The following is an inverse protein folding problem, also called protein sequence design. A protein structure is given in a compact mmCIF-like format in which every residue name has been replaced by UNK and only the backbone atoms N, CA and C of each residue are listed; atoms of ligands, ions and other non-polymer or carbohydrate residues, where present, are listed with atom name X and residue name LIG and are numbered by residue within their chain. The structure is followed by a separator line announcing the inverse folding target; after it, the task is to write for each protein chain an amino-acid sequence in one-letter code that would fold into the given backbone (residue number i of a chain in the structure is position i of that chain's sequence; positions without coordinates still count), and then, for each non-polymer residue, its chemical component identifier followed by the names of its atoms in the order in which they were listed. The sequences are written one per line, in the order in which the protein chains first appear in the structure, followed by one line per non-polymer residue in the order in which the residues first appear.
data_IF_466046371709
#
_entry.id   IF_466046371709
#
_cell.length_a   1.000
_cell.length_b   1.000
_cell.length_c   1.000
_cell.angle_alpha   90.00
_cell.angle_beta   90.00
_cell.angle_gamma   90.00
#
_symmetry.space_group_name_H-M   'P 1'
#
loop_
_entity.id
_entity.type
_entity.pdbx_description
1 polymer ?
#
# COMPACT_ATOMS: atom_id res chain seq x y z
N UNK A 1 19.84 8.84 3.10
CA UNK A 1 20.01 7.60 2.30
C UNK A 1 18.65 7.35 2.14
N UNK A 2 18.25 6.98 1.36
CA UNK A 2 17.07 6.53 0.57
C UNK A 2 16.11 5.65 1.23
N UNK A 3 16.56 4.38 1.62
CA UNK A 3 15.26 3.91 2.81
C UNK A 3 15.44 4.63 4.38
N UNK A 4 14.17 5.16 4.47
CA UNK A 4 13.38 5.52 4.97
C UNK A 4 12.34 5.57 6.17
N UNK A 5 12.35 5.41 7.64
CA UNK A 5 11.54 5.11 8.05
C UNK A 5 10.17 5.83 7.76
N UNK A 6 9.30 4.54 7.48
CA UNK A 6 7.87 5.04 6.65
C UNK A 6 6.68 5.77 8.32
N UNK A 7 7.06 5.54 9.63
CA UNK A 7 6.25 6.51 10.65
C UNK A 7 6.60 8.31 10.38
N UNK A 8 8.18 7.90 10.66
CA UNK A 8 8.47 9.84 9.82
C UNK A 8 7.63 10.08 8.73
N UNK A 9 7.92 9.48 7.35
CA UNK A 9 7.61 9.55 5.78
C UNK A 9 5.40 10.26 6.28
N UNK A 10 4.97 9.35 7.08
CA UNK A 10 3.75 9.20 7.19
C UNK A 10 3.04 10.37 8.07
N UNK A 11 3.92 10.75 9.27
CA UNK A 11 3.74 11.77 9.94
C UNK A 11 4.30 12.99 9.22
N UNK A 12 5.09 13.43 8.72
CA UNK A 12 5.49 13.95 7.75
C UNK A 12 4.56 14.59 6.30
N UNK A 13 3.85 13.90 6.06
CA UNK A 13 2.33 13.75 5.05
C UNK A 13 1.22 13.69 5.39
N UNK A 14 1.08 13.61 6.95
CA UNK A 14 -0.15 13.84 7.62
C UNK A 14 -0.09 15.38 8.20
N UNK A 15 1.12 15.31 9.02
CA UNK A 15 1.37 17.23 8.88
C UNK A 15 1.09 17.92 7.52
N UNK A 16 1.50 17.71 6.38
CA UNK A 16 1.54 18.77 5.22
C UNK A 16 -0.02 18.30 4.19
N UNK A 17 -0.95 17.84 4.99
CA UNK A 17 -2.19 17.32 4.67
C UNK A 17 -1.97 16.53 3.08
N UNK A 18 -0.76 15.81 2.89
CA UNK A 18 -0.47 15.02 1.53
C UNK A 18 -0.56 13.75 1.45
N UNK A 19 -0.71 13.01 0.50
CA UNK A 19 -0.72 11.33 0.37
C UNK A 19 0.52 10.92 0.24
N UNK A 20 0.83 9.70 0.90
CA UNK A 20 2.10 9.08 0.58
C UNK A 20 1.79 7.82 -0.29
N UNK A 21 1.69 7.86 -1.65
CA UNK A 21 1.66 6.56 -2.57
C UNK A 21 2.72 5.29 -1.91
N UNK A 22 1.75 4.56 -2.23
CA UNK A 22 1.95 2.85 -1.82
C UNK A 22 1.88 1.77 -2.85
N UNK A 23 2.57 1.48 -3.60
CA UNK A 23 2.53 0.98 -4.49
C UNK A 23 3.11 -0.67 -4.92
N UNK A 24 1.70 -2.02 -4.96
CA UNK A 24 2.26 -2.94 -5.18
C UNK A 24 3.26 -3.31 -6.41
N UNK A 25 4.02 -4.20 -5.76
CA UNK A 25 4.82 -4.53 -6.69
C UNK A 25 4.72 -6.38 -6.85
N UNK A 26 3.99 -6.39 -8.27
CA UNK A 26 4.38 -7.84 -9.08
C UNK A 26 5.40 -8.62 -9.33
N UNK A 27 5.89 -7.84 -10.75
CA UNK A 27 6.88 -7.97 -11.18
C UNK A 27 7.81 -6.67 -10.70
N UNK A 28 9.81 -7.07 -11.34
CA UNK A 28 10.55 -6.18 -10.76
C UNK A 28 10.43 -5.06 -11.52
N UNK A 29 9.76 -5.00 -12.63
CA UNK A 29 9.28 -3.63 -13.35
C UNK A 29 8.58 -2.78 -13.02
N UNK A 30 7.97 -3.11 -12.45
CA UNK A 30 7.17 -2.49 -11.42
C UNK A 30 7.77 -1.83 -10.75
N UNK A 31 8.91 -2.41 -9.41
CA UNK A 31 9.27 -1.75 -8.97
C UNK A 31 10.27 -0.46 -9.35
N UNK A 32 11.01 -0.94 -10.87
CA UNK A 32 12.08 0.23 -11.34
C UNK A 32 11.05 1.16 -11.86
N UNK A 33 9.55 1.15 -12.39
CA UNK A 33 8.74 1.83 -12.40
C UNK A 33 8.82 2.90 -11.57
N UNK A 34 8.31 2.27 -10.59
CA UNK A 34 7.36 2.89 -9.12
C UNK A 34 8.95 3.97 -8.73
N UNK A 35 9.89 3.70 -8.47
CA UNK A 35 11.11 4.16 -8.20
C UNK A 35 11.42 5.77 -9.02
N UNK A 36 12.01 5.35 -10.40
CA UNK A 36 11.97 6.34 -11.50
C UNK A 36 10.93 7.12 -11.76
N UNK A 37 9.23 6.64 -11.51
CA UNK A 37 8.46 7.92 -11.04
C UNK A 37 8.52 8.95 -10.04
N UNK A 38 8.90 8.15 -9.30
CA UNK A 38 8.97 9.03 -7.54
C UNK A 38 10.18 9.88 -7.70
N UNK A 39 11.18 9.66 -8.28
CA UNK A 39 12.27 10.28 -8.83
C UNK A 39 12.61 11.46 -9.61
N UNK A 40 11.58 11.36 -10.39
CA UNK A 40 11.30 12.04 -11.65
C UNK A 40 10.48 13.60 -11.49
N UNK A 41 9.57 13.35 -10.14
CA UNK A 41 9.20 14.54 -9.34
C UNK A 41 9.18 14.79 -8.34
N UNK A 42 10.50 14.29 -7.80
CA UNK A 42 10.64 14.24 -6.37
C UNK A 42 9.84 13.75 -5.33
N UNK A 43 9.13 13.15 -5.06
CA UNK A 43 8.33 12.65 -4.15
C UNK A 43 8.95 11.26 -3.24
N UNK A 44 8.36 11.29 -1.86
CA UNK A 44 8.49 9.72 -1.06
C UNK A 44 7.34 9.14 -2.11
N UNK A 45 8.12 7.59 -1.71
CA UNK A 45 7.67 6.51 -2.01
C UNK A 45 7.42 4.93 -1.60
N UNK A 46 6.16 4.30 -1.55
CA UNK A 46 6.50 2.88 -0.81
C UNK A 46 6.24 1.77 -1.47
N UNK A 47 7.50 1.07 -1.57
CA UNK A 47 7.47 -0.32 -2.33
C UNK A 47 6.97 -1.14 -1.60
N UNK A 48 5.27 -1.61 -2.11
CA UNK A 48 4.57 -2.77 -1.29
C UNK A 48 5.09 -4.59 -1.95
N UNK A 49 5.21 -5.07 -1.47
CA UNK A 49 5.47 -6.39 -1.51
C UNK A 49 4.10 -7.26 -0.96
N UNK A 50 2.87 -7.72 -1.15
CA UNK A 50 2.26 -8.25 -0.81
C UNK A 50 2.17 -9.96 -0.55
N UNK A 51 1.63 -10.93 0.57
CA UNK A 51 2.11 -11.87 0.58
C UNK A 51 1.12 -12.96 -0.20
N UNK A 52 0.38 -12.19 -1.24
CA UNK A 52 -0.19 -12.89 -2.49
C UNK A 52 1.00 -12.87 -3.45
N UNK A 53 1.87 -11.68 -3.73
CA UNK A 53 2.75 -11.29 -4.83
C UNK A 53 3.79 -12.59 -3.88
N UNK A 54 3.85 -12.70 -3.20
CA UNK A 54 5.22 -13.80 -2.28
C UNK A 54 4.79 -14.90 -3.18
N UNK A 55 3.73 -15.57 -2.46
CA UNK A 55 3.34 -16.66 -3.38
C UNK A 55 3.10 -17.21 -4.80
N UNK A 56 2.19 -15.69 -5.25
CA UNK A 56 2.74 -15.96 -7.11
C UNK A 56 4.83 -16.57 -7.44
N UNK A 57 4.91 -15.93 -6.43
CA UNK A 57 7.07 -16.40 -7.22
C UNK A 57 7.16 -17.81 -5.45
N UNK A 58 6.71 -18.51 -5.80
CA UNK A 58 6.99 -19.79 -5.27
C UNK A 58 6.85 -19.99 -3.43
N UNK A 59 6.15 -18.74 -2.69
CA UNK A 59 6.38 -18.50 -1.64
C UNK A 59 7.59 -18.01 -1.16
N UNK A 60 8.46 -17.41 -2.08
CA UNK A 60 9.75 -16.71 -1.73
C UNK A 60 9.91 -15.20 -1.38
N UNK A 61 9.86 -14.98 -0.27
CA UNK A 61 10.28 -13.45 -0.07
C UNK A 61 11.61 -12.58 -0.39
N UNK A 62 12.83 -13.55 -0.28
CA UNK A 62 13.95 -13.15 -0.03
C UNK A 62 14.25 -12.91 -1.83
N UNK A 63 14.28 -13.61 -2.82
CA UNK A 63 14.77 -12.41 -4.19
C UNK A 63 14.02 -11.38 -4.40
N UNK A 64 12.35 -11.76 -4.55
CA UNK A 64 12.29 -9.96 -5.13
C UNK A 64 12.34 -8.88 -3.51
N UNK A 65 11.96 -9.47 -2.09
CA UNK A 65 12.81 -8.52 -1.34
C UNK A 65 13.92 -7.61 -1.17
N UNK A 66 14.88 -8.45 -1.65
CA UNK A 66 15.78 -7.97 -1.51
C UNK A 66 16.41 -7.07 -2.74
N UNK A 67 15.59 -7.18 -3.87
CA UNK A 67 15.84 -6.70 -5.00
C UNK A 67 14.78 -5.10 -4.72
N UNK A 68 14.12 -5.16 -4.41
CA UNK A 68 13.11 -3.78 -3.57
C UNK A 68 13.89 -3.22 -2.77
N UNK A 69 14.80 -4.06 -1.26
CA UNK A 69 15.86 -2.80 -0.58
C UNK A 69 16.98 -2.53 -0.98
N UNK A 70 17.28 -3.34 -2.70
CA UNK A 70 18.46 -2.78 -3.26
C UNK A 70 18.37 -1.00 -4.03
N UNK A 71 16.87 -1.17 -4.95
CA UNK A 71 16.33 -0.30 -5.48
C UNK A 71 16.25 0.57 -4.57
N UNK A 72 15.48 0.60 -3.24
CA UNK A 72 15.49 1.72 -2.27
C UNK A 72 16.62 2.21 -1.94
N UNK A 73 17.84 1.05 -1.40
CA UNK A 73 19.45 2.05 -1.40
C UNK A 73 19.67 2.62 -2.33
N UNK A 74 19.62 2.53 -3.43
CA UNK A 74 20.08 3.40 -4.79
C UNK A 74 19.29 4.74 -4.97
N UNK A 75 17.90 4.54 -5.04
CA UNK A 75 16.87 5.53 -4.56
C UNK A 75 17.13 7.32 -4.52
N UNK A 76 17.17 8.08 -5.47
CA UNK A 76 18.07 10.05 -5.06
C UNK A 76 16.52 10.46 -4.37
N UNK A 77 15.21 9.71 -3.41
CA UNK A 77 14.12 9.88 -2.98
C UNK A 77 14.12 9.36 -1.72
N UNK A 78 13.20 9.68 -0.79
CA UNK A 78 13.06 8.56 0.30
C UNK A 78 11.86 7.56 -0.15
N UNK A 79 12.48 6.37 0.57
CA UNK A 79 11.74 4.93 -0.24
C UNK A 79 11.33 4.30 1.17
N UNK A 80 10.18 3.74 1.00
CA UNK A 80 10.28 2.78 2.47
C UNK A 80 10.01 1.20 1.61
N UNK A 81 10.38 0.29 2.03
CA UNK A 81 10.29 -1.25 1.68
C UNK A 81 9.39 -2.02 2.86
N UNK A 82 7.56 -2.13 2.19
CA UNK A 82 6.80 -2.52 2.99
C UNK A 82 6.19 -4.07 2.74
N UNK A 83 6.04 -4.99 3.98
CA UNK A 83 5.55 -5.92 3.84
C UNK A 83 4.01 -6.25 3.49
N UNK A 84 3.14 -6.07 2.59
CA UNK A 84 1.79 -6.09 2.92
C UNK A 84 0.55 -6.75 2.73
N UNK A 85 -0.56 -7.15 3.36
CA UNK A 85 -1.38 -8.03 3.70
C UNK A 85 -0.71 -9.59 4.35
N UNK A 86 0.23 -9.52 5.33
CA UNK A 86 0.52 -10.49 5.42
C UNK A 86 -0.27 -11.21 7.06
N UNK A 87 -0.90 -12.09 6.76
CA UNK A 87 -1.33 -13.11 7.62
C UNK A 87 -0.86 -14.17 8.08
N UNK A 88 0.19 -14.15 7.94
CA UNK A 88 1.68 -15.25 8.26
C UNK A 88 2.13 -14.31 9.53
N UNK A 89 2.10 -14.34 11.03
CA UNK A 89 3.13 -13.86 11.70
C UNK A 89 4.96 -14.46 11.24
N UNK A 90 4.58 -15.56 10.85
CA UNK A 90 6.39 -15.74 10.61
C UNK A 90 6.56 -14.96 9.28
N UNK A 91 5.77 -14.71 8.32
CA UNK A 91 5.99 -14.25 6.94
C UNK A 91 6.48 -12.58 7.36
N UNK A 92 6.13 -12.02 8.53
CA UNK A 92 6.59 -10.57 9.03
C UNK A 92 7.53 -10.87 9.47
N UNK A 93 8.12 -11.99 10.19
CA UNK A 93 9.48 -11.93 11.15
C UNK A 93 10.10 -12.24 10.00
N UNK A 94 10.23 -12.82 8.97
CA UNK A 94 10.93 -13.20 7.81
C UNK A 94 11.08 -11.56 7.15
N UNK A 95 10.26 -10.94 6.58
CA UNK A 95 10.44 -9.58 6.54
C UNK A 95 11.64 -8.70 6.92
N UNK A 96 10.98 -8.85 8.56
CA UNK A 96 12.18 -8.01 9.17
C UNK A 96 13.47 -8.20 9.24
N UNK A 97 13.79 -9.87 9.56
CA UNK A 97 15.06 -10.48 9.00
C UNK A 97 15.56 -10.20 7.64
N UNK A 98 14.56 -9.93 6.85
CA UNK A 98 15.22 -9.29 5.11
C UNK A 98 16.15 -7.95 5.45
N UNK A 99 15.06 -7.11 6.25
CA UNK A 99 15.92 -5.79 6.01
C UNK A 99 14.61 -5.16 5.87
N UNK A 100 13.19 -5.71 5.75
CA UNK A 100 12.30 -4.47 5.55
C UNK A 100 12.23 -3.56 6.59
N UNK A 101 11.78 -2.23 6.63
CA UNK A 101 11.29 -1.21 7.59
C UNK A 101 9.69 -0.89 7.98
N UNK A 102 8.94 -1.56 7.29
CA UNK A 102 7.77 -1.61 7.49
C UNK A 102 6.83 -2.95 7.06
N UNK A 103 6.33 -3.66 8.02
CA UNK A 103 5.22 -4.51 7.51
C UNK A 103 3.57 -4.37 7.76
N UNK A 104 2.62 -4.94 7.27
CA UNK A 104 1.66 -4.87 7.41
C UNK A 104 0.70 -6.21 7.98
N UNK A 105 0.48 -6.26 9.54
CA UNK A 105 -0.44 -7.96 9.50
C UNK A 105 -1.34 -7.38 9.31
N UNK A 106 -2.16 -8.41 8.74
CA UNK A 106 -3.50 -8.50 8.59
C UNK A 106 -4.38 -9.79 9.03
N UNK A 107 -4.91 -9.26 10.51
CA UNK A 107 -5.59 -10.06 11.27
C UNK A 107 -7.24 -10.20 10.87
N UNK A 108 -7.35 -9.16 9.91
CA UNK A 108 -8.33 -8.69 9.95
C UNK A 108 -9.94 -9.95 9.76
N UNK A 109 -9.63 -10.88 9.42
CA UNK A 109 -10.65 -12.19 9.10
C UNK A 109 -10.90 -12.65 9.96
N UNK A 110 -9.30 -12.64 11.52
CA UNK A 110 -9.87 -13.06 13.06
C UNK A 110 -11.08 -12.71 13.78
N UNK A 111 -11.38 -13.59 15.00
CA UNK A 111 -12.32 -12.88 16.12
C UNK A 111 -11.28 -11.43 16.49
N UNK A 112 -12.26 -10.17 16.76
CA UNK A 112 -11.37 -9.35 17.04
C UNK A 112 -10.41 -9.44 18.33
N UNK A 113 -10.44 -10.04 19.27
CA UNK A 113 -10.19 -10.33 20.31
C UNK A 113 -8.20 -10.99 19.66
N UNK A 114 -8.68 -11.98 18.99
CA UNK A 114 -7.70 -12.91 18.46
C UNK A 114 -6.81 -11.75 17.11
N UNK A 115 -7.45 -11.17 17.13
CA UNK A 115 -6.51 -9.67 15.87
C UNK A 115 -5.70 -9.07 16.82
N UNK A 116 -6.32 -8.01 17.99
CA UNK A 116 -5.33 -7.58 18.78
C UNK A 116 -4.17 -7.93 19.51
N UNK A 117 -4.25 -9.25 20.03
CA UNK A 117 -3.62 -10.09 20.55
C UNK A 117 -2.64 -10.62 19.95
N UNK A 118 -2.81 -10.93 18.73
CA UNK A 118 -1.84 -11.10 17.84
C UNK A 118 -1.05 -10.13 16.96
N UNK A 119 -2.03 -8.67 16.79
CA UNK A 119 -1.25 -7.68 16.04
C UNK A 119 -0.25 -7.06 17.03
N UNK A 120 -0.82 -7.19 18.51
CA UNK A 120 -0.09 -6.65 19.22
C UNK A 120 1.46 -7.21 19.44
N UNK A 121 1.11 -8.83 19.55
CA UNK A 121 2.74 -9.58 19.03
C UNK A 121 3.75 -9.06 18.17
N UNK A 122 2.95 -9.05 17.31
CA UNK A 122 3.81 -8.66 15.51
C UNK A 122 4.23 -7.05 16.05
N UNK A 123 3.60 -6.04 16.67
CA UNK A 123 4.22 -4.82 16.99
C UNK A 123 5.36 -4.86 18.08
N UNK A 124 5.37 -5.66 19.05
CA UNK A 124 6.30 -5.96 19.90
C UNK A 124 8.07 -6.16 19.58
N UNK A 125 7.82 -7.44 18.62
CA UNK A 125 8.99 -7.94 17.51
C UNK A 125 9.31 -6.76 17.01
N UNK A 126 8.74 -6.47 15.97
CA UNK A 126 8.84 -5.77 15.22
C UNK A 126 9.57 -4.01 15.73
N UNK A 127 8.87 -3.71 16.73
CA UNK A 127 9.38 -2.38 17.54
C UNK A 127 10.85 -2.55 18.08
N UNK A 128 11.01 -3.86 18.61
CA UNK A 128 12.13 -4.49 19.21
C UNK A 128 13.47 -4.40 17.95
N UNK A 129 12.95 -4.47 16.51
CA UNK A 129 13.69 -4.36 15.26
C UNK A 129 14.06 -2.69 14.61
N UNK A 130 13.58 -1.60 14.97
CA UNK A 130 12.70 -0.13 14.71
C UNK A 130 12.01 -0.80 13.25
N UNK A 131 11.41 -1.75 13.48
CA UNK A 131 9.97 -1.36 12.32
C UNK A 131 8.89 -1.36 12.26
N UNK A 132 8.26 -0.62 11.92
CA UNK A 132 6.87 0.15 11.72
C UNK A 132 5.88 -0.82 11.19
N UNK A 133 4.78 -1.08 12.16
CA UNK A 133 3.60 -1.75 12.23
C UNK A 133 2.23 -0.94 11.26
N UNK A 134 1.79 -1.71 10.45
CA UNK A 134 0.81 -1.36 10.13
C UNK A 134 -0.25 -2.58 10.32
N UNK A 135 -1.65 -2.16 10.72
CA UNK A 135 -3.12 -3.12 10.74
C UNK A 135 -4.15 -2.82 10.23
N UNK A 136 -4.91 -3.86 9.90
CA UNK A 136 -6.29 -3.27 9.59
C UNK A 136 -7.26 -3.55 10.71
N UNK A 137 -8.19 -2.93 10.86
CA UNK A 137 -8.99 -3.08 11.94
C UNK A 137 -10.79 -3.26 11.15
N UNK A 138 -11.16 -4.49 10.96
CA UNK A 138 -12.31 -5.40 10.55
C UNK A 138 -12.08 -5.17 9.18
N UNK A 139 -12.43 -5.29 8.28
CA UNK A 139 -12.10 -5.98 6.70
C UNK A 139 -12.59 -5.05 6.19
N UNK A 140 -11.58 -4.60 5.44
CA UNK A 140 -12.24 -3.45 4.08
C UNK A 140 -12.69 -4.58 3.34
N UNK A 141 -13.70 -4.79 2.99
CA UNK A 141 -14.44 -5.20 2.36
C UNK A 141 -15.07 -6.80 2.22
N UNK A 142 -15.36 -6.81 3.27
CA UNK A 142 -16.25 -8.40 3.55
C UNK A 142 -15.96 -9.73 4.21
N UNK A 143 -16.45 -10.33 4.56
CA UNK A 143 -16.17 -11.75 4.88
C UNK A 143 -16.09 -13.14 3.99
N UNK A 144 -16.05 -12.86 2.88
CA UNK A 144 -16.05 -14.10 1.95
C UNK A 144 -15.10 -13.88 0.65
N UNK A 145 -14.52 -12.97 0.97
CA UNK A 145 -13.66 -12.31 -0.34
C UNK A 145 -14.47 -11.67 -1.23
N UNK A 146 -15.80 -11.55 -0.91
CA UNK A 146 -16.76 -10.30 -1.65
C UNK A 146 -16.46 -8.55 -1.01
N UNK A 147 -15.64 -8.29 -1.88
CA UNK A 147 -15.34 -6.33 -1.24
C UNK A 147 -16.97 -5.85 -0.70
N UNK A 148 -17.47 -5.46 0.33
CA UNK A 148 -18.49 -5.05 0.77
C UNK A 148 -18.23 -3.42 1.30
N UNK A 149 -18.55 -2.72 0.32
CA UNK A 149 -18.15 -1.29 0.64
C UNK A 149 -19.52 -0.44 1.32
N UNK A 150 -20.21 -1.51 2.19
CA UNK A 150 -20.83 -1.03 2.97
C UNK A 150 -20.05 -0.85 4.60
N UNK A 151 -19.10 -1.49 4.80
CA UNK A 151 -18.35 -1.60 6.20
C UNK A 151 -17.66 -0.09 6.43
N UNK A 152 -17.91 0.11 7.13
CA UNK A 152 -17.26 0.70 8.25
C UNK A 152 -16.86 0.88 9.38
N UNK A 153 -15.42 1.36 9.80
CA UNK A 153 -14.94 1.62 10.99
C UNK A 153 -15.45 2.51 11.97
N UNK A 154 -15.41 2.06 13.27
CA UNK A 154 -16.27 3.05 14.29
C UNK A 154 -15.37 3.57 14.80
N UNK A 155 -14.74 5.11 15.01
CA UNK A 155 -13.83 5.88 15.56
C UNK A 155 -13.30 5.58 16.97
N UNK A 156 -14.30 5.02 17.81
CA UNK A 156 -14.79 4.65 19.17
C UNK A 156 -13.05 3.28 19.05
N UNK A 157 -13.97 2.07 18.44
CA UNK A 157 -13.04 1.08 18.53
C UNK A 157 -11.66 1.05 17.25
N UNK A 158 -11.49 1.86 16.69
CA UNK A 158 -10.45 2.50 15.91
C UNK A 158 -9.36 2.86 17.38
N UNK A 159 -9.70 3.85 18.06
CA UNK A 159 -9.08 4.68 18.87
C UNK A 159 -8.65 3.45 20.09
N UNK A 160 -9.43 2.54 20.07
CA UNK A 160 -9.35 1.63 21.11
C UNK A 160 -8.25 0.19 20.72
N UNK A 161 -8.42 0.37 19.32
CA UNK A 161 -7.54 -1.16 18.84
C UNK A 161 -5.77 -0.43 18.68
N UNK A 162 -5.89 1.51 18.03
CA UNK A 162 -4.40 1.55 18.54
C UNK A 162 -3.60 1.47 19.52
N UNK A 163 -5.03 1.51 20.54
CA UNK A 163 -4.25 1.97 22.18
C UNK A 163 -4.02 0.22 22.30
N UNK A 164 -4.38 -0.59 22.19
CA UNK A 164 -4.30 -2.41 22.82
C UNK A 164 -3.40 -2.79 22.10
N UNK A 165 -3.08 -2.09 20.25
CA UNK A 165 -2.04 -2.89 19.61
C UNK A 165 -0.76 -2.19 19.28
N UNK A 166 -1.15 -0.67 19.60
CA UNK A 166 0.48 -0.15 19.68
C UNK A 166 1.07 -0.26 17.83
N UNK A 167 0.28 0.03 17.24
CA UNK A 167 0.47 0.03 15.51
C UNK A 167 1.03 1.44 14.99
N UNK A 168 1.56 1.72 14.22
CA UNK A 168 2.17 2.98 13.91
C UNK A 168 1.20 3.45 12.39
N UNK A 169 0.48 2.93 11.92
CA UNK A 169 -0.39 3.29 10.83
C UNK A 169 -1.91 2.16 11.14
N UNK A 170 -2.81 2.68 10.52
CA UNK A 170 -4.53 2.09 10.53
C UNK A 170 -4.87 2.07 9.45
N UNK A 171 -4.84 0.74 9.12
CA UNK A 171 -6.31 0.75 7.38
C UNK A 171 -7.19 0.60 8.52
N UNK A 172 -8.35 1.82 7.55
CA UNK A 172 -9.40 1.48 7.80
C UNK A 172 -10.57 1.27 6.55
N UNK A 173 -11.98 1.33 7.30
CA UNK A 173 -12.95 1.12 6.16
C UNK A 173 -13.65 2.04 5.98
N UNK A 174 -13.99 3.03 4.72
CA UNK A 174 -14.37 4.08 4.92
C UNK A 174 -14.68 4.18 3.42
N UNK A 175 -15.38 3.29 3.13
CA UNK A 175 -16.46 2.69 1.75
C UNK A 175 -15.51 2.56 0.27
N UNK A 176 -14.05 2.45 0.58
CA UNK A 176 -13.61 1.61 -0.16
C UNK A 176 -13.74 0.10 -0.56
N UNK A 177 -13.32 -0.25 -1.55
CA UNK A 177 -13.22 -2.23 -1.60
C UNK A 177 -12.17 -2.43 -2.55
N UNK A 178 -11.28 -3.44 -2.09
CA UNK A 178 -10.09 -4.22 -3.45
C UNK A 178 -10.67 -4.77 -4.39
N UNK A 179 -9.91 -4.79 -5.11
CA UNK A 179 -9.95 -5.04 -6.83
C UNK A 179 -10.74 -4.95 -7.50
N UNK A 180 -10.91 -4.00 -7.37
CA UNK A 180 -12.74 -2.83 -8.42
C UNK A 180 -11.38 -2.62 -9.68
N UNK A 181 -11.65 -2.83 -10.85
CA UNK A 181 -11.46 -2.56 -11.94
C UNK A 181 -11.84 -1.38 -12.88
N UNK A 182 -13.03 -0.79 -12.15
CA UNK A 182 -13.71 0.72 -12.41
C UNK A 182 -13.55 1.98 -11.39
N UNK A 183 -14.00 2.97 -11.77
CA UNK A 183 -13.57 4.12 -11.07
C UNK A 183 -15.22 4.69 -10.31
N UNK A 184 -15.91 3.93 -9.84
CA UNK A 184 -16.86 5.11 -8.88
C UNK A 184 -16.94 4.22 -7.37
N UNK A 185 -16.14 4.15 -6.62
CA UNK A 185 -15.98 4.51 -5.09
C UNK A 185 -16.26 5.54 -4.66
N UNK A 186 -17.81 5.85 -3.72
CA UNK A 186 -17.46 6.82 -2.71
C UNK A 186 -16.82 7.01 -1.63
N UNK A 187 -16.18 7.57 -1.36
CA UNK A 187 -15.81 7.49 0.59
C UNK A 187 -16.29 8.53 1.48
N UNK A 188 -16.74 8.17 2.41
CA UNK A 188 -17.45 9.07 3.42
C UNK A 188 -16.06 9.87 4.22
N UNK A 189 -15.99 10.56 3.71
CA UNK A 189 -15.02 12.20 4.08
C UNK A 189 -15.30 12.80 5.10
N UNK A 190 -16.46 12.35 6.12
CA UNK A 190 -16.91 12.90 6.99
C UNK A 190 -16.28 11.63 8.31
N UNK A 191 -16.54 10.26 8.15
CA UNK A 191 -16.00 9.43 8.73
C UNK A 191 -14.34 9.58 8.91
N UNK A 192 -14.25 9.56 7.79
CA UNK A 192 -12.33 9.93 7.75
C UNK A 192 -11.94 11.20 8.66
N UNK A 193 -12.43 11.76 8.96
CA UNK A 193 -12.10 12.95 9.86
C UNK A 193 -12.75 12.51 11.59
N UNK A 194 -13.34 11.68 11.72
CA UNK A 194 -13.97 11.47 12.44
C UNK A 194 -12.83 10.47 13.44
N UNK A 195 -12.45 9.12 12.48
CA UNK A 195 -11.51 8.92 12.71
C UNK A 195 -10.10 9.17 13.28
N UNK A 196 -9.83 9.78 11.74
CA UNK A 196 -8.70 10.96 12.23
C UNK A 196 -8.23 11.61 13.60
N UNK A 197 -9.62 12.15 14.29
CA UNK A 197 -9.98 12.76 14.86
C UNK A 197 -9.56 11.84 16.13
N UNK A 198 -9.73 10.63 16.10
CA UNK A 198 -10.21 9.84 17.41
C UNK A 198 -8.76 9.16 17.27
N UNK A 199 -7.76 8.87 16.51
CA UNK A 199 -6.36 7.92 16.58
C UNK A 199 -5.38 9.09 16.75
N UNK A 200 -4.37 8.66 17.18
CA UNK A 200 -3.21 9.80 17.19
C UNK A 200 -1.90 9.00 16.30
N UNK A 201 -2.47 7.55 15.03
CA UNK A 201 -1.20 6.92 14.20
C UNK A 201 -2.30 7.67 12.61
N UNK A 202 -1.54 7.52 11.46
CA UNK A 202 -1.69 8.03 10.16
C UNK A 202 -2.63 6.87 9.61
N UNK A 203 -3.68 7.06 8.61
CA UNK A 203 -4.59 6.16 8.15
C UNK A 203 -4.21 5.79 7.12
N UNK A 204 -4.52 5.05 6.85
CA UNK A 204 -3.96 4.24 5.48
C UNK A 204 -6.02 3.65 4.62
N UNK A 205 -5.79 3.83 3.27
CA UNK A 205 -6.57 3.61 2.59
C UNK A 205 -5.78 2.12 1.60
N UNK A 206 -6.97 1.10 1.76
CA UNK A 206 -6.94 0.35 1.25
C UNK A 206 -8.30 0.54 0.27
N UNK A 207 -8.32 -0.67 -1.14
CA UNK A 207 -9.23 -0.08 -2.08
C UNK A 207 -9.22 0.78 -2.84
N UNK A 208 -8.09 1.41 -3.20
CA UNK A 208 -8.21 3.04 -3.50
C UNK A 208 -8.40 2.90 -4.75
N UNK A 209 -7.97 1.72 -5.97
CA UNK A 209 -7.80 1.55 -7.28
C UNK A 209 -9.34 1.90 -7.59
N UNK A 210 -10.30 1.68 -6.96
CA UNK A 210 -11.50 2.34 -7.48
C UNK A 210 -12.39 3.32 -6.82
N UNK A 211 -11.33 4.39 -6.35
CA UNK A 211 -11.77 5.86 -6.22
C UNK A 211 -11.36 6.79 -7.20
N UNK A 212 -12.19 7.75 -7.65
CA UNK A 212 -11.74 8.91 -8.50
C UNK A 212 -10.67 9.77 -8.06
N UNK A 213 -10.46 10.49 -9.13
CA UNK A 213 -9.39 11.44 -8.77
C UNK A 213 -9.77 12.65 -7.68
N UNK A 214 -10.89 12.98 -7.61
CA UNK A 214 -11.27 14.17 -6.65
C UNK A 214 -11.96 13.53 -5.52
N UNK A 215 -12.26 12.14 -5.75
CA UNK A 215 -12.95 11.29 -4.16
C UNK A 215 -11.50 11.30 -3.65
N UNK A 216 -10.37 10.48 -4.42
CA UNK A 216 -8.86 10.33 -3.74
C UNK A 216 -8.13 11.88 -2.85
N UNK A 217 -8.49 13.27 -3.87
CA UNK A 217 -8.17 14.49 -3.23
C UNK A 217 -8.81 15.02 -2.18
N UNK A 218 -10.41 14.51 -2.10
CA UNK A 218 -11.28 14.66 -0.51
C UNK A 218 -10.79 13.94 0.52
N UNK A 219 -10.40 12.73 0.39
CA UNK A 219 -10.02 12.23 1.25
C UNK A 219 -8.73 12.11 2.16
N UNK A 220 -7.88 12.80 1.19
CA UNK A 220 -6.13 13.10 1.88
C UNK A 220 -7.05 14.43 2.36
N UNK A 221 -7.51 15.25 2.40
CA UNK A 221 -7.62 16.26 2.96
C UNK A 221 -9.15 15.70 4.17
N UNK A 222 -9.29 14.93 4.09
CA UNK A 222 -10.19 14.69 5.27
C UNK A 222 -9.09 13.88 6.13
N UNK A 223 -7.86 13.44 6.15
CA UNK A 223 -7.31 12.83 6.76
C UNK A 223 -6.51 11.41 6.11
N UNK A 224 -6.70 11.13 4.89
CA UNK A 224 -6.22 9.52 4.45
C UNK A 224 -4.64 10.21 4.40
N UNK A 225 -3.75 9.62 4.93
CA UNK A 225 -2.38 9.69 4.40
C UNK A 225 -1.37 8.25 3.43
N UNK A 226 -1.53 7.27 3.59
CA UNK A 226 -1.10 5.76 3.04
C UNK A 226 -1.88 5.77 2.55
N UNK A 227 -1.80 5.79 0.84
CA UNK A 227 -2.80 5.27 -0.55
C UNK A 227 -2.08 4.19 -0.86
N UNK A 228 -2.96 2.69 -0.86
CA UNK A 228 -2.31 1.65 -1.34
C UNK A 228 -2.95 1.37 -3.24
N UNK A 229 -2.60 1.08 -3.78
CA UNK A 229 -2.59 1.07 -5.61
C UNK A 229 -2.00 0.26 -6.12
N UNK A 230 -2.81 -0.57 -6.35
CA UNK A 230 -2.50 -2.33 -7.20
C UNK A 230 -2.95 -2.70 -8.39
N UNK A 231 -4.22 -2.62 -7.81
CA UNK A 231 -5.22 -3.14 -9.73
C UNK A 231 -5.47 -2.38 -10.77
N UNK A 232 -5.16 -0.43 -10.20
CA UNK A 232 -5.54 0.39 -11.09
C UNK A 232 -4.46 0.59 -12.31
N UNK A 233 -2.65 0.00 -11.55
CA UNK A 233 -1.86 -0.21 -12.30
C UNK A 233 -1.40 -1.29 -13.20
N UNK A 234 -2.25 -2.41 -12.81
CA UNK A 234 -2.17 -4.22 -12.98
C UNK A 234 -3.50 -3.45 -14.52
N UNK A 235 -3.96 -2.73 -14.46
CA UNK A 235 -5.17 -2.73 -15.54
C UNK A 235 -4.39 -1.53 -17.28
N UNK A 236 -3.84 -0.75 -16.50
CA UNK A 236 -2.96 -0.13 -17.32
C UNK A 236 -1.86 -1.04 -18.16
N UNK A 237 -0.74 -1.52 -17.58
CA UNK A 237 0.19 -2.31 -17.90
C UNK A 237 -0.21 -3.25 -18.43
N UNK A 238 -1.57 -3.99 -18.50
CA UNK A 238 -2.02 -5.26 -19.04
C UNK A 238 -2.45 -4.70 -20.32
N UNK A 239 -3.17 -3.69 -20.14
CA UNK A 239 -3.98 -2.36 -21.55
C UNK A 239 -2.97 -2.65 -22.37
N UNK A 240 -1.31 -1.96 -22.34
CA UNK A 240 -0.53 -1.63 -23.24
C UNK A 240 -0.06 -3.05 -23.58
N UNK A 241 0.73 -4.22 -22.72
CA UNK A 241 1.09 -5.27 -23.01
C UNK A 241 -0.21 -6.26 -24.36
N UNK A 242 -1.73 -6.43 -24.07
CA UNK A 242 -2.44 -6.63 -24.73
C UNK A 242 -2.53 -5.97 -26.43
N UNK A 243 -2.44 -4.63 -26.29
CA UNK A 243 -2.35 -3.63 -27.06
C UNK A 243 -1.14 -3.99 -28.52
N UNK A 244 -0.22 -4.16 -27.64
CA UNK A 244 0.98 -4.89 -28.44
C UNK A 244 1.26 -6.20 -29.17
N UNK A 245 0.46 -6.62 -28.03
CA UNK A 245 0.68 -8.53 -28.63
C UNK A 245 -0.39 -8.74 -29.64
N UNK A 246 -1.81 -8.06 -29.60
CA UNK A 246 -2.86 -7.99 -30.06
C UNK A 246 -2.34 -7.36 -31.80
N UNK A 247 -1.42 -6.47 -31.96
CA UNK A 247 -0.79 -5.42 -33.10
C UNK A 247 0.01 -5.94 -33.56
N UNK A 248 0.72 -6.80 -33.26
CA UNK A 248 1.39 -7.94 -33.85
C UNK A 248 2.38 -9.05 -33.27
N UNK A 249 2.15 -10.06 -34.57
CA UNK A 249 2.07 -11.65 -33.71
C UNK A 249 3.32 -12.04 -33.61
N UNK A 250 4.05 -11.28 -34.26
CA UNK A 250 5.79 -11.40 -34.42
C UNK A 250 6.75 -11.15 -33.10
N UNK A 251 5.61 -10.56 -32.18
CA UNK A 251 6.90 -9.74 -31.26
C UNK A 251 6.74 -11.26 -30.37
N UNK A 252 8.08 -11.30 -29.94
CA UNK A 252 8.29 -12.55 -29.30
C UNK A 252 9.94 -12.37 -27.35
N UNK A 253 9.91 -11.18 -28.27
CA UNK A 253 10.99 -10.51 -27.32
C UNK A 253 10.17 -10.03 -25.78
N UNK A 254 10.27 -10.46 -25.02
CA UNK A 254 9.29 -9.73 -23.48
C UNK A 254 9.62 -8.16 -23.95
N UNK A 255 10.77 -7.76 -23.70
CA UNK A 255 11.14 -5.97 -23.72
C UNK A 255 10.77 -5.79 -23.99
N UNK A 256 10.00 -5.86 -25.43
CA UNK A 256 9.29 -5.20 -26.08
C UNK A 256 7.61 -5.18 -25.61
N UNK A 257 7.35 -5.69 -25.18
CA UNK A 257 6.13 -5.28 -24.84
C UNK A 257 5.96 -5.09 -23.17
N UNK A 258 6.62 -5.82 -22.19
CA UNK A 258 6.75 -5.47 -20.69
C UNK A 258 7.06 -4.06 -20.58
N UNK A 259 8.72 -3.98 -21.95
CA UNK A 259 9.36 -2.55 -21.59
C UNK A 259 7.97 -1.27 -21.49
N UNK A 260 7.06 -1.20 -23.15
CA UNK A 260 6.04 0.03 -23.01
C UNK A 260 4.82 0.10 -21.49
N UNK A 261 4.46 -1.64 -21.00
CA UNK A 261 4.25 -1.57 -19.95
C UNK A 261 4.51 -0.98 -18.67
N UNK A 262 6.06 -1.01 -18.91
CA UNK A 262 6.53 -0.19 -17.21
C UNK A 262 6.51 0.60 -17.50
N UNK A 263 6.94 1.54 -18.51
CA UNK A 263 6.64 2.81 -18.85
C UNK A 263 4.82 3.56 -18.52
N UNK A 264 4.08 3.05 -19.05
CA UNK A 264 3.06 3.21 -19.00
C UNK A 264 2.65 3.19 -17.23
N UNK A 265 3.12 2.09 -15.87
CA UNK A 265 3.38 2.31 -15.17
C UNK A 265 3.98 3.54 -14.01
N UNK A 266 5.53 3.69 -14.81
CA UNK A 266 6.28 4.90 -14.51
C UNK A 266 5.48 6.02 -14.75
N UNK A 267 4.56 6.65 -15.81
CA UNK A 267 4.00 7.43 -16.14
C UNK A 267 2.89 8.22 -15.15
N UNK A 268 2.30 6.68 -14.80
CA UNK A 268 0.96 6.89 -14.16
C UNK A 268 1.27 6.39 -12.47
N UNK A 269 2.22 6.27 -12.19
CA UNK A 269 2.81 6.83 -10.77
C UNK A 269 2.86 7.79 -10.57
N UNK A 270 4.15 8.76 -11.20
CA UNK A 270 4.28 9.68 -11.21
C UNK A 270 3.12 11.25 -11.26
N UNK A 271 1.96 10.52 -12.72
CA UNK A 271 0.57 10.96 -12.03
C UNK A 271 0.33 11.06 -10.82
N UNK A 272 -0.03 10.15 -10.38
CA UNK A 272 -0.69 9.73 -8.83
C UNK A 272 -0.46 10.40 -7.52
N UNK A 273 1.86 10.29 -7.84
CA UNK A 273 2.16 10.96 -6.61
C UNK A 273 1.77 12.79 -6.50
N UNK A 274 2.19 12.89 -7.87
CA UNK A 274 1.89 14.66 -8.11
C UNK A 274 0.61 15.01 -7.52
N UNK A 275 -0.58 13.97 -7.64
CA UNK A 275 -2.03 14.03 -7.92
C UNK A 275 -2.34 13.68 -6.03
N UNK A 276 -1.26 13.30 -5.09
CA UNK A 276 -1.28 13.11 -3.71
C UNK A 276 -0.71 14.34 -3.28
N UNK A 277 0.15 14.72 -3.80
CA UNK A 277 1.11 15.63 -3.42
C UNK A 277 -0.32 17.07 -3.42
N UNK A 278 -0.90 16.86 -4.29
CA UNK A 278 -2.08 18.23 -4.48
C UNK A 278 -1.75 19.61 -5.34
N UNK A 279 -1.19 18.79 -6.28
CA UNK A 279 0.28 19.66 -7.71
C UNK A 279 -0.38 19.45 -8.66
#
# INVERSE_FOLDING_TARGET
MPLVDIRQMAAEAAAESVGLGAFNVVLLEFAYAQVQAAESVNRPVILQLSQNAIAYHGGRLAPLGKALLSLAEEATVPVAVHLDHAEDVDLCRAAVDLGFNSVMYDGSHLPDDENRETTARVVEFCHAANVAVEAELGEVGGKNGVHDPSARTDPQDAAQFVTDTGVDLLAVAVGSSHAMTTRGAVLDTDLIRDIRDAVPVPLVLHGSSGVPDDGMVAAIEAGMTKINVSTHLNVGFTGVVRDILNGDETVVDPRKYVGPGRDQVRDEVARLLNLYARR
#
